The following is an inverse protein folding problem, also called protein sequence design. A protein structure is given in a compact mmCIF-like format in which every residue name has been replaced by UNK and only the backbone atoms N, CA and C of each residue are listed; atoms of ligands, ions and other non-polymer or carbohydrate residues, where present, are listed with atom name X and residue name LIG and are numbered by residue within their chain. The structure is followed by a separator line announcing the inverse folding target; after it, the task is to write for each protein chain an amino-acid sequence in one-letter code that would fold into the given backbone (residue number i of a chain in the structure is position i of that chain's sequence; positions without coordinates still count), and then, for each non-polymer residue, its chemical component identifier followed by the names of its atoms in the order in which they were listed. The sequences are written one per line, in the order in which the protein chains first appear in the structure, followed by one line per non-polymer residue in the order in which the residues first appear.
data_IF_358424320969
#
_entry.id   IF_358424320969
#
_cell.length_a   1.000
_cell.length_b   1.000
_cell.length_c   1.000
_cell.angle_alpha   90.00
_cell.angle_beta   90.00
_cell.angle_gamma   90.00
#
_symmetry.space_group_name_H-M   'P 1'
#
loop_
_entity.id
_entity.type
_entity.pdbx_description
1 polymer ?
#
# COMPACT_ATOMS: atom_id res chain seq x y z
N UNK A 1 -13.20 -19.49 13.42
CA UNK A 1 -13.83 -19.08 12.34
C UNK A 1 -12.74 -19.04 11.25
N UNK A 2 -13.26 -20.13 10.53
CA UNK A 2 -11.77 -20.07 8.83
C UNK A 2 -12.47 -18.68 7.99
N UNK A 3 -11.41 -17.66 7.77
CA UNK A 3 -11.89 -17.25 7.13
C UNK A 3 -11.41 -17.94 5.44
N UNK A 4 -12.20 -17.56 5.01
CA UNK A 4 -12.30 -18.15 3.67
C UNK A 4 -11.34 -17.21 2.57
N UNK A 5 -10.15 -17.80 2.77
CA UNK A 5 -9.32 -16.94 1.48
C UNK A 5 -9.53 -17.03 0.29
N UNK A 6 -10.73 -16.12 -0.60
CA UNK A 6 -10.65 -16.45 -1.63
C UNK A 6 -10.00 -16.52 -2.45
N UNK A 7 -9.53 -17.36 -3.69
CA UNK A 7 -7.88 -17.66 -4.61
C UNK A 7 -7.78 -16.22 -4.83
N UNK A 8 -7.23 -15.54 -4.84
CA UNK A 8 -7.02 -13.62 -5.63
C UNK A 8 -6.57 -14.58 -6.75
N UNK A 9 -7.59 -13.91 -8.04
CA UNK A 9 -7.74 -14.12 -8.99
C UNK A 9 -6.74 -13.06 -10.05
N UNK A 10 -5.75 -13.54 -10.51
CA UNK A 10 -4.86 -12.22 -10.90
C UNK A 10 -5.05 -12.76 -12.20
N UNK A 11 -5.15 -11.03 -13.27
CA UNK A 11 -5.58 -10.89 -14.46
C UNK A 11 -4.63 -11.05 -15.41
N UNK A 12 -3.39 -10.37 -15.15
CA UNK A 12 -2.37 -10.00 -16.34
C UNK A 12 -0.73 -10.68 -16.01
N UNK A 13 -0.59 -10.85 -14.65
CA UNK A 13 0.52 -12.27 -14.36
C UNK A 13 0.21 -12.26 -13.22
N UNK A 14 1.41 -13.01 -12.49
CA UNK A 14 1.40 -13.86 -10.98
C UNK A 14 2.43 -13.20 -10.57
N UNK A 15 2.30 -13.42 -8.95
CA UNK A 15 3.43 -12.40 -8.14
C UNK A 15 4.66 -13.27 -7.61
N UNK A 16 5.74 -12.71 -7.95
CA UNK A 16 7.15 -13.63 -7.82
C UNK A 16 7.16 -14.19 -6.32
N UNK A 17 6.73 -13.46 -4.94
CA UNK A 17 6.41 -13.66 -4.23
C UNK A 17 5.75 -15.29 -3.71
N UNK A 18 6.03 -16.07 -3.97
CA UNK A 18 5.56 -17.49 -3.67
C UNK A 18 5.38 -18.18 -2.35
N UNK A 19 6.37 -17.49 -1.03
CA UNK A 19 5.45 -17.90 0.49
C UNK A 19 4.38 -17.18 0.81
N UNK A 20 3.85 -16.61 0.52
CA UNK A 20 2.50 -15.88 0.83
C UNK A 20 1.76 -16.66 1.17
N UNK A 21 0.98 -17.22 1.96
CA UNK A 21 0.11 -17.73 2.30
C UNK A 21 -1.35 -16.52 2.65
N UNK A 22 -1.49 -15.41 2.76
CA UNK A 22 -2.91 -14.66 2.79
C UNK A 22 -2.37 -13.57 1.76
N UNK A 23 -3.86 -13.32 0.89
CA UNK A 23 -3.37 -12.55 -0.11
C UNK A 23 -4.90 -11.52 0.06
N UNK A 24 -4.32 -10.23 -0.13
CA UNK A 24 -5.48 -9.33 -0.02
C UNK A 24 -5.37 -8.23 -1.01
N UNK A 25 -7.29 -8.98 -2.10
CA UNK A 25 -7.04 -7.47 -3.40
C UNK A 25 -6.78 -5.86 -2.65
N UNK A 26 -6.45 -5.07 -3.42
CA UNK A 26 -6.65 -3.84 -2.86
C UNK A 26 -6.57 -3.38 -4.32
N UNK A 27 -7.03 -1.70 -4.68
CA UNK A 27 -7.23 -0.84 -5.37
C UNK A 27 -7.89 -1.37 -6.50
N UNK A 28 -9.53 -1.75 -6.00
CA UNK A 28 -9.97 -2.93 -6.92
C UNK A 28 -9.78 -3.80 -7.69
N UNK A 29 -8.66 -4.56 -7.03
CA UNK A 29 -8.32 -6.11 -7.51
C UNK A 29 -6.90 -5.61 -8.77
N UNK A 30 -6.26 -4.36 -8.13
CA UNK A 30 -5.17 -3.95 -9.51
C UNK A 30 -3.85 -4.18 -8.63
N UNK A 31 -3.86 -3.81 -6.88
CA UNK A 31 -3.16 -4.28 -6.21
C UNK A 31 -3.06 -5.22 -5.32
N UNK A 32 -2.10 -6.23 -5.40
CA UNK A 32 -2.76 -7.34 -3.92
C UNK A 32 -1.47 -6.94 -3.08
N UNK A 33 -2.33 -6.91 -1.85
CA UNK A 33 -0.91 -7.27 -0.21
C UNK A 33 -1.06 -8.92 -0.43
N UNK A 34 0.58 -9.05 -0.23
CA UNK A 34 1.04 -10.53 -0.14
C UNK A 34 1.31 -10.80 1.28
N UNK A 35 1.44 -11.72 2.23
CA UNK A 35 1.90 -12.07 3.39
C UNK A 35 2.17 -13.23 3.57
N UNK A 36 3.18 -13.52 4.12
CA UNK A 36 3.95 -14.73 5.03
C UNK A 36 3.98 -14.42 6.12
N UNK A 37 2.21 -15.03 6.99
CA UNK A 37 2.79 -14.76 8.18
C UNK A 37 3.57 -15.64 9.32
N UNK A 38 3.89 -16.67 8.74
CA UNK A 38 5.25 -17.47 9.22
C UNK A 38 6.52 -16.69 9.80
N UNK A 39 6.84 -16.39 8.68
CA UNK A 39 8.46 -15.36 8.53
C UNK A 39 7.51 -13.44 8.88
N UNK A 40 7.04 -13.34 8.80
CA UNK A 40 6.44 -11.72 9.21
C UNK A 40 6.52 -10.85 7.92
N UNK A 41 5.92 -11.65 6.72
CA UNK A 41 6.69 -10.90 5.89
C UNK A 41 5.77 -10.45 5.14
N UNK A 42 5.61 -8.82 4.65
CA UNK A 42 4.83 -8.56 3.35
C UNK A 42 5.83 -8.04 2.01
N UNK A 43 4.26 -7.94 1.33
CA UNK A 43 4.86 -7.90 -0.08
C UNK A 43 3.73 -7.34 -0.83
N UNK A 44 3.90 -6.58 -2.25
CA UNK A 44 3.19 -6.09 -3.10
C UNK A 44 3.21 -6.58 -4.66
N UNK A 45 1.83 -6.80 -5.13
CA UNK A 45 1.97 -7.48 -6.73
C UNK A 45 0.99 -6.77 -7.13
N UNK A 46 1.95 -5.60 -8.01
CA UNK A 46 1.25 -5.05 -9.22
C UNK A 46 0.31 -5.47 -10.31
N UNK A 47 -0.98 -6.03 -10.19
CA UNK A 47 -1.36 -6.89 -11.61
C UNK A 47 -1.96 -5.79 -12.87
N UNK A 48 -1.63 -4.70 -12.76
CA UNK A 48 -1.57 -3.61 -13.61
C UNK A 48 -0.60 -3.48 -14.82
N UNK A 49 -0.84 -3.28 -16.07
CA UNK A 49 -0.01 -3.21 -16.99
C UNK A 49 0.32 -2.16 -17.25
N UNK A 50 -0.67 -1.62 -17.02
CA UNK A 50 -0.38 0.56 -17.07
C UNK A 50 0.14 1.10 -16.17
N UNK A 51 0.05 0.83 -15.40
CA UNK A 51 0.18 1.89 -13.75
C UNK A 51 1.24 1.70 -12.98
N UNK A 52 2.09 2.23 -12.19
CA UNK A 52 3.15 2.12 -11.56
C UNK A 52 1.84 2.53 -9.87
N UNK A 53 2.26 1.79 -9.26
CA UNK A 53 1.50 1.45 -7.57
C UNK A 53 2.23 2.16 -6.61
N UNK A 54 1.89 3.44 -5.83
CA UNK A 54 2.64 3.50 -4.68
C UNK A 54 1.89 3.45 -3.77
N UNK A 55 2.70 3.02 -2.66
CA UNK A 55 2.09 2.49 -1.22
C UNK A 55 2.84 3.01 0.07
N UNK A 56 2.13 3.53 0.74
CA UNK A 56 2.58 4.39 1.81
C UNK A 56 1.78 3.70 2.84
N UNK A 57 2.57 2.86 4.59
CA UNK A 57 1.43 2.40 4.99
C UNK A 57 2.34 3.30 6.17
N UNK A 58 1.21 3.75 7.41
CA UNK A 58 1.76 4.25 8.20
C UNK A 58 1.75 2.68 9.84
N UNK A 59 2.79 2.34 9.89
CA UNK A 59 2.34 1.36 10.75
C UNK A 59 2.91 2.33 12.44
N UNK A 60 2.47 1.66 13.49
CA UNK A 60 1.96 1.86 14.91
C UNK A 60 3.42 2.05 15.23
N UNK A 61 3.95 2.83 16.21
CA UNK A 61 4.96 3.03 17.34
C UNK A 61 5.77 1.51 17.76
N UNK A 62 4.75 1.30 18.41
CA UNK A 62 5.23 -0.45 18.97
C UNK A 62 5.25 -1.34 18.17
N UNK A 63 5.62 -1.56 17.27
CA UNK A 63 5.68 -1.97 15.91
C UNK A 63 7.16 -2.32 15.35
N UNK A 64 7.33 -3.31 15.38
CA UNK A 64 9.66 -3.89 15.02
C UNK A 64 9.47 -4.81 13.54
N UNK A 65 9.41 -3.62 12.81
CA UNK A 65 9.56 -3.67 11.78
C UNK A 65 11.04 -3.05 10.84
N UNK A 66 11.50 -4.17 9.62
CA UNK A 66 12.03 -3.37 8.96
C UNK A 66 11.56 -3.61 7.64
N UNK A 67 12.26 -2.74 6.70
CA UNK A 67 11.81 -2.41 5.11
C UNK A 67 12.84 -3.45 4.04
N UNK A 68 12.01 -3.93 3.35
CA UNK A 68 12.52 -4.89 2.54
C UNK A 68 12.59 -4.29 1.37
N UNK A 69 13.77 -4.71 0.85
CA UNK A 69 13.80 -4.75 -1.12
C UNK A 69 13.85 -2.98 -1.33
N UNK A 70 12.97 -2.58 -2.25
CA UNK A 70 13.20 -0.58 -2.97
C UNK A 70 12.42 -0.38 -1.54
N UNK A 71 11.68 -0.79 -0.39
CA UNK A 71 11.09 0.05 0.19
C UNK A 71 11.90 1.20 1.14
N UNK A 72 11.28 2.12 2.02
CA UNK A 72 12.10 3.12 2.28
C UNK A 72 11.21 3.08 3.57
N UNK A 73 11.96 3.80 5.24
CA UNK A 73 11.42 3.58 6.41
C UNK A 73 11.95 5.07 6.76
N UNK A 74 10.61 5.50 7.49
CA UNK A 74 10.49 7.05 7.86
C UNK A 74 9.95 7.25 9.35
N UNK A 75 10.56 7.64 10.23
CA UNK A 75 10.29 7.47 11.76
C UNK A 75 9.47 8.99 11.55
N UNK A 76 8.16 8.57 12.30
CA UNK A 76 7.09 9.83 12.16
C UNK A 76 6.79 10.27 13.90
N UNK A 77 7.49 11.44 13.66
CA UNK A 77 7.40 11.82 15.36
C UNK A 77 6.86 13.43 15.79
N UNK A 78 6.17 13.53 14.89
CA UNK A 78 5.58 15.07 15.29
C UNK A 78 5.15 15.43 16.70
N UNK A 79 5.65 16.42 17.18
CA UNK A 79 5.30 17.02 17.58
C UNK A 79 5.01 18.62 17.44
N UNK A 80 4.93 19.48 16.24
CA UNK A 80 4.69 20.40 16.07
C UNK A 80 3.67 20.76 15.16
N UNK A 81 2.77 20.08 14.88
CA UNK A 81 1.02 20.64 14.15
C UNK A 81 -0.48 20.29 14.52
N UNK A 82 -0.88 20.56 15.42
CA UNK A 82 -2.28 20.59 15.64
C UNK A 82 -2.60 19.57 17.02
N UNK A 83 -3.30 20.25 17.90
CA UNK A 83 -3.89 19.95 18.92
C UNK A 83 -5.18 18.76 18.54
N UNK A 84 -4.56 17.46 18.32
CA UNK A 84 -5.28 16.05 17.78
C UNK A 84 -4.55 15.27 17.94
N UNK A 85 -4.73 14.14 18.71
CA UNK A 85 -3.73 12.70 19.30
C UNK A 85 -2.48 12.70 18.10
N UNK A 86 -1.51 12.51 18.30
CA UNK A 86 0.03 12.32 18.38
C UNK A 86 0.06 11.56 17.52
N UNK A 87 0.29 11.52 16.21
CA UNK A 87 0.61 9.95 15.54
C UNK A 87 1.91 9.82 15.21
N UNK A 88 2.22 8.99 16.07
CA UNK A 88 3.87 8.26 16.49
C UNK A 88 3.63 6.91 15.85
N UNK A 89 4.49 6.49 14.59
CA UNK A 89 5.11 5.83 14.10
C UNK A 89 5.86 5.52 12.94
N UNK A 90 5.69 4.74 12.11
CA UNK A 90 6.72 4.17 10.85
C UNK A 90 6.06 4.09 9.90
N UNK A 91 6.47 5.17 9.33
CA UNK A 91 5.96 5.41 8.09
C UNK A 91 6.59 4.64 6.56
N UNK A 92 6.15 3.48 6.02
CA UNK A 92 7.30 2.33 4.96
C UNK A 92 6.42 2.65 3.73
N UNK A 93 7.04 3.30 2.83
CA UNK A 93 6.86 3.73 1.46
C UNK A 93 7.10 2.66 0.23
N UNK A 94 6.72 2.62 -1.18
CA UNK A 94 7.35 1.21 -1.90
C UNK A 94 6.53 1.97 -3.48
N UNK A 95 7.27 2.11 -4.37
CA UNK A 95 7.09 2.11 -5.86
C UNK A 95 6.81 0.69 -6.44
N UNK A 96 5.85 0.17 -7.15
CA UNK A 96 5.68 -1.36 -7.77
C UNK A 96 5.42 -0.86 -8.85
N UNK A 97 6.19 -0.98 -9.85
CA UNK A 97 6.01 -1.61 -11.62
C UNK A 97 5.38 -2.29 -12.04
N UNK A 98 4.50 -1.45 -12.88
CA UNK A 98 3.73 -2.60 -13.87
C UNK A 98 3.56 -3.92 -13.94
N UNK A 99 2.79 -5.18 -13.34
CA UNK A 99 3.32 -6.25 -13.18
C UNK A 99 4.59 -7.03 -12.42
N UNK A 100 5.03 -6.15 -12.00
CA UNK A 100 5.79 -6.13 -10.62
C UNK A 100 5.67 -6.95 -8.90
N UNK A 101 6.40 -7.69 -8.30
CA UNK A 101 6.44 -7.92 -6.91
C UNK A 101 7.49 -6.96 -6.25
N UNK A 102 7.26 -6.00 -5.21
CA UNK A 102 8.03 -5.66 -4.19
C UNK A 102 7.89 -6.52 -3.23
N UNK A 103 8.83 -6.48 -2.01
CA UNK A 103 9.02 -6.72 -0.82
C UNK A 103 8.69 -5.52 -0.23
N UNK A 104 8.02 -5.60 1.03
CA UNK A 104 7.92 -4.57 1.66
C UNK A 104 8.18 -4.27 3.03
N UNK A 105 8.00 -4.93 3.77
CA UNK A 105 8.30 -5.07 5.29
C UNK A 105 8.75 -6.68 5.89
N UNK A 106 9.46 -6.79 6.95
CA UNK A 106 9.48 -7.60 7.94
C UNK A 106 9.91 -7.75 9.14
N UNK A 107 9.04 -8.59 9.67
CA UNK A 107 8.61 -8.12 11.36
C UNK A 107 7.50 -8.25 12.04
N UNK A 108 6.97 -7.78 13.25
CA UNK A 108 5.77 -7.64 13.86
C UNK A 108 4.82 -6.19 14.02
N UNK A 109 3.63 -6.69 13.59
CA UNK A 109 2.85 -5.40 12.88
C UNK A 109 1.92 -5.64 13.99
N UNK A 110 1.99 -4.68 15.08
CA UNK A 110 0.69 -4.58 16.04
C UNK A 110 -0.05 -3.70 15.86
N UNK A 111 0.13 -2.97 14.38
CA UNK A 111 -1.35 -2.19 13.90
C UNK A 111 -1.01 -1.30 12.81
N UNK A 112 -2.02 -0.90 11.60
CA UNK A 112 -1.24 -0.45 11.23
C UNK A 112 -2.62 0.37 9.92
N UNK A 113 -2.16 1.37 9.35
CA UNK A 113 -3.42 2.05 8.31
C UNK A 113 -2.64 2.58 7.50
N UNK A 114 -3.07 2.67 5.89
CA UNK A 114 -2.93 3.32 4.66
C UNK A 114 -2.80 4.36 4.55
N UNK A 115 -1.77 5.58 4.64
CA UNK A 115 -1.29 6.95 4.42
C UNK A 115 -1.56 7.05 2.63
N UNK A 116 -0.94 6.76 2.02
CA UNK A 116 -1.32 6.97 0.69
C UNK A 116 -1.23 5.81 -0.02
N UNK A 117 -2.16 5.81 -1.17
CA UNK A 117 -2.28 4.77 -1.80
C UNK A 117 -2.67 5.27 -3.22
N UNK A 118 -1.73 5.46 -4.63
CA UNK A 118 -2.03 6.33 -5.43
C UNK A 118 -1.03 4.95 -6.85
N UNK A 119 -1.98 5.14 -7.86
CA UNK A 119 -1.56 4.94 -9.08
C UNK A 119 -1.20 6.09 -10.05
N UNK A 120 0.36 5.91 -10.58
CA UNK A 120 0.67 6.98 -11.26
C UNK A 120 0.95 6.56 -12.96
N UNK A 121 -0.15 6.78 -14.20
CA UNK A 121 0.52 6.24 -15.13
C UNK A 121 1.92 6.01 -16.04
N UNK A 122 2.38 4.94 -16.37
CA UNK A 122 3.88 5.11 -17.22
C UNK A 122 4.03 6.45 -18.19
N UNK A 123 2.91 6.41 -18.89
CA UNK A 123 2.43 7.68 -20.26
C UNK A 123 2.62 9.05 -19.82
N UNK A 124 1.93 9.21 -18.76
CA UNK A 124 1.41 10.73 -18.97
C UNK A 124 1.11 11.39 -17.68
N UNK A 125 2.11 10.94 -16.85
CA UNK A 125 2.44 11.18 -15.17
C UNK A 125 1.10 11.78 -14.52
N UNK A 126 -0.32 11.12 -14.81
CA UNK A 126 -1.82 11.19 -13.77
C UNK A 126 -1.57 10.34 -12.90
N UNK A 127 -1.92 10.74 -11.57
CA UNK A 127 -1.95 10.38 -10.67
C UNK A 127 -3.33 9.94 -10.08
N UNK A 128 -3.71 8.63 -9.61
CA UNK A 128 -4.91 8.53 -9.10
C UNK A 128 -5.15 8.06 -8.23
N UNK A 129 -5.91 8.53 -6.98
CA UNK A 129 -5.36 8.13 -5.54
C UNK A 129 -6.66 7.27 -4.93
N UNK A 130 -6.78 6.81 -3.91
CA UNK A 130 -7.65 6.39 -3.15
C UNK A 130 -8.06 7.55 -1.96
N UNK A 131 -9.10 7.74 -2.15
CA UNK A 131 -9.28 8.31 -0.74
C UNK A 131 -9.86 7.90 0.34
N UNK A 132 -9.63 7.75 1.38
CA UNK A 132 -9.76 7.24 2.64
C UNK A 132 -11.33 7.48 2.92
N UNK A 133 -12.41 6.80 3.19
CA UNK A 133 -13.21 6.77 3.81
C UNK A 133 -13.98 7.95 5.11
N UNK A 134 -14.18 8.88 4.66
CA UNK A 134 -14.74 9.81 6.15
C UNK A 134 -16.10 9.47 6.26
N UNK A 135 -17.04 9.19 5.12
CA UNK A 135 -18.28 9.82 5.38
C UNK A 135 -18.99 7.79 5.42
N UNK A 136 -19.65 7.50 6.47
CA UNK A 136 -20.21 5.86 6.44
C UNK A 136 -21.16 5.47 5.73
N UNK A 137 -21.58 6.12 4.77
CA UNK A 137 -22.39 5.95 3.84
C UNK A 137 -22.70 6.25 2.73
N UNK A 138 -21.67 5.94 1.39
CA UNK A 138 -21.87 5.94 -0.06
C UNK A 138 -21.22 4.21 -0.37
N UNK A 139 -21.61 3.50 -1.19
CA UNK A 139 -21.54 2.44 -1.88
C UNK A 139 -20.88 1.96 -2.84
N UNK A 140 -19.81 3.18 -3.02
CA UNK A 140 -19.35 3.58 -4.99
C UNK A 140 -18.53 4.06 -4.73
N UNK A 141 -17.29 3.42 -4.92
CA UNK A 141 -15.80 3.82 -4.97
C UNK A 141 -15.30 4.33 -6.28
N UNK A 142 -15.19 5.93 -6.12
CA UNK A 142 -15.01 6.10 -7.65
C UNK A 142 -13.47 6.58 -7.78
N UNK A 143 -12.96 6.74 -8.66
CA UNK A 143 -11.51 7.37 -9.01
C UNK A 143 -11.67 8.85 -9.41
N UNK A 144 -10.99 9.61 -8.06
CA UNK A 144 -10.61 11.15 -8.35
C UNK A 144 -9.95 11.58 -9.79
N UNK A 145 -10.07 12.38 -10.43
CA UNK A 145 -9.60 13.13 -11.51
C UNK A 145 -7.70 13.76 -10.91
N UNK A 146 -7.43 13.33 -12.10
CA UNK A 146 -5.73 13.70 -12.08
C UNK A 146 -5.31 14.91 -11.51
N UNK A 147 -4.75 15.46 -10.37
CA UNK A 147 -3.70 16.35 -10.20
C UNK A 147 -2.86 16.27 -10.97
N UNK A 148 -2.56 17.61 -11.84
CA UNK A 148 -1.45 17.79 -12.24
C UNK A 148 -0.30 18.33 -11.38
N UNK A 149 0.89 18.03 -11.26
CA UNK A 149 1.71 18.26 -10.20
C UNK A 149 2.34 19.60 -10.92
N UNK A 150 1.83 20.44 -10.72
CA UNK A 150 3.09 21.66 -11.18
C UNK A 150 3.87 22.09 -10.53
N UNK A 151 5.03 21.99 -11.41
CA UNK A 151 6.52 22.11 -11.94
C UNK A 151 6.39 24.02 -11.03
N UNK A 152 7.20 23.98 -9.74
CA UNK A 152 7.35 25.82 -9.40
C UNK A 152 8.86 25.54 -9.81
N UNK A 153 8.98 25.91 -10.89
CA UNK A 153 10.40 26.51 -11.24
C UNK A 153 10.99 27.19 -10.48
#
# INVERSE_FOLDING_TARGET
MGFFVSKAKYKNGTPTFKEATRVYPMFNGLLFRLCDPLKGRWGFYNDSPKYTMHVAILFKHDSQIVPLGSATLHRVTDRENSGGDEMKGHLVEVDIAPLATEMFVKGQVTGWNVSNLEARTSADGRVFRLRGQKDRSNKYMGLVTPVKRMSTG
#
